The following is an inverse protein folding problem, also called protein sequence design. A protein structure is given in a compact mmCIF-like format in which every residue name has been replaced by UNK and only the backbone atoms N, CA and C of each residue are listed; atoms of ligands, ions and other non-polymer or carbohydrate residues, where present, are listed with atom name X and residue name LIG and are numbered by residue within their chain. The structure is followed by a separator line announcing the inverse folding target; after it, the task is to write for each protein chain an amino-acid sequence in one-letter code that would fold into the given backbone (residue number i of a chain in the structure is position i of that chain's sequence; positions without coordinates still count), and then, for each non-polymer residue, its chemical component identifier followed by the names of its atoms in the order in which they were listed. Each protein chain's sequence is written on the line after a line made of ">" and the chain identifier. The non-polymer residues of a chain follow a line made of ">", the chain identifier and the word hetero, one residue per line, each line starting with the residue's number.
data_IF_422535231152
#
_entry.id   IF_422535231152
#
_cell.length_a   1.000
_cell.length_b   1.000
_cell.length_c   1.000
_cell.angle_alpha   90.00
_cell.angle_beta   90.00
_cell.angle_gamma   90.00
#
_symmetry.space_group_name_H-M   'P 1'
#
loop_
_entity.id
_entity.type
_entity.pdbx_description
1 polymer ?
#
# COMPACT_ATOMS: atom_id res chain seq x y z
N UNK A 1 -6.36 8.50 11.53
CA UNK A 1 -6.48 6.90 11.37
C UNK A 1 -5.50 6.05 11.26
N UNK A 2 -5.49 5.00 12.28
CA UNK A 2 -4.50 4.34 12.22
C UNK A 2 -4.72 2.79 11.07
N UNK A 3 -4.78 2.91 10.11
CA UNK A 3 -5.19 1.60 9.81
C UNK A 3 -3.73 0.86 9.24
N UNK A 4 -4.13 -0.08 10.53
CA UNK A 4 -2.87 -1.02 10.91
C UNK A 4 -2.77 -2.64 10.12
N UNK A 5 -1.83 -3.18 9.49
CA UNK A 5 -1.70 -4.23 8.98
C UNK A 5 -2.45 -5.88 9.54
N UNK A 6 -2.25 -5.61 10.93
CA UNK A 6 -2.47 -6.69 11.90
C UNK A 6 -3.77 -6.65 12.05
N UNK A 7 -4.75 -6.24 11.97
CA UNK A 7 -6.14 -5.71 12.38
C UNK A 7 -6.85 -6.42 10.85
N UNK A 8 -6.09 -6.90 10.08
CA UNK A 8 -6.72 -7.25 8.52
C UNK A 8 -6.40 -9.08 8.58
N UNK A 9 -7.46 -9.71 8.09
CA UNK A 9 -6.95 -10.84 7.90
C UNK A 9 -6.46 -10.73 6.64
N UNK A 10 -5.52 -12.35 6.04
CA UNK A 10 -4.43 -12.08 4.99
C UNK A 10 -5.19 -11.95 3.67
N UNK A 11 -6.91 -12.41 3.48
CA UNK A 11 -7.48 -12.15 2.59
C UNK A 11 -8.36 -10.36 2.28
N UNK A 12 -8.50 -9.86 3.51
CA UNK A 12 -9.09 -8.64 3.62
C UNK A 12 -7.60 -7.67 3.06
N UNK A 13 -6.36 -8.07 3.59
CA UNK A 13 -5.13 -7.55 3.37
C UNK A 13 -4.88 -7.33 1.68
N UNK A 14 -5.06 -8.74 1.20
CA UNK A 14 -4.84 -9.03 -0.53
C UNK A 14 -6.12 -8.16 -1.36
N UNK A 15 -7.12 -8.24 -0.94
CA UNK A 15 -8.25 -7.23 -1.29
C UNK A 15 -8.11 -6.03 -1.30
N UNK A 16 -7.27 -5.60 0.19
CA UNK A 16 -7.30 -3.61 -0.02
C UNK A 16 -6.37 -3.42 -1.05
N UNK A 17 -4.95 -4.61 -1.06
CA UNK A 17 -3.84 -3.72 -1.87
C UNK A 17 -4.57 -3.69 -3.46
N UNK A 18 -4.93 -4.92 -4.04
CA UNK A 18 -5.82 -4.64 -4.78
C UNK A 18 -6.78 -3.60 -5.41
N UNK A 19 -8.02 -3.16 -4.42
CA UNK A 19 -8.65 -2.33 -4.46
C UNK A 19 -7.69 -0.89 -5.02
N UNK A 20 -6.80 -0.21 -4.29
CA UNK A 20 -5.97 0.62 -3.65
C UNK A 20 -5.16 0.39 -5.30
N UNK A 21 -4.02 0.10 -5.08
CA UNK A 21 -3.14 -0.42 -6.01
C UNK A 21 -4.06 -0.98 -7.92
N UNK A 22 -2.93 0.06 -8.71
CA UNK A 22 -3.36 -0.64 -9.75
C UNK A 22 -2.27 -1.94 -10.19
N UNK A 23 -2.53 -2.97 -10.68
CA UNK A 23 -1.46 -3.93 -11.52
C UNK A 23 0.44 -3.35 -11.59
N UNK A 24 -0.27 -2.29 -11.87
CA UNK A 24 1.31 -1.66 -12.62
C UNK A 24 2.09 -0.82 -11.33
N UNK A 25 0.97 -0.67 -10.27
CA UNK A 25 2.01 -0.18 -9.24
C UNK A 25 2.28 -1.15 -8.41
N UNK A 26 1.15 -2.29 -8.03
CA UNK A 26 1.95 -3.49 -7.40
C UNK A 26 3.50 -3.64 -8.22
N UNK A 27 3.22 -4.08 -9.33
CA UNK A 27 4.56 -4.80 -9.76
C UNK A 27 5.29 -3.56 -10.00
N UNK A 28 5.42 -2.26 -9.13
CA UNK A 28 6.13 -1.53 -9.12
C UNK A 28 6.79 -1.64 -7.67
N UNK A 29 5.94 -1.96 -6.72
CA UNK A 29 6.12 -2.42 -5.33
C UNK A 29 6.95 -3.07 -5.30
N UNK A 30 6.26 -4.87 -5.97
CA UNK A 30 7.14 -5.67 -5.87
C UNK A 30 8.77 -5.89 -6.61
N UNK A 31 9.23 -4.83 -7.83
CA UNK A 31 10.41 -4.67 -8.15
C UNK A 31 11.22 -3.67 -7.03
N UNK A 32 10.61 -2.81 -6.19
CA UNK A 32 11.23 -2.10 -5.34
C UNK A 32 11.56 -2.52 -3.93
N UNK A 33 10.87 -3.61 -3.83
CA UNK A 33 11.31 -4.28 -2.55
C UNK A 33 12.35 -5.22 -2.71
N UNK A 34 12.25 -5.82 -4.13
CA UNK A 34 13.33 -6.86 -4.56
C UNK A 34 15.08 -6.16 -5.05
N UNK A 35 14.74 -5.00 -5.86
CA UNK A 35 15.84 -3.86 -5.96
C UNK A 35 16.53 -3.61 -4.58
N UNK A 36 16.40 -3.37 -3.57
CA UNK A 36 16.42 -2.99 -2.25
C UNK A 36 17.53 -3.91 -1.35
N UNK A 37 17.76 -4.83 -1.92
CA UNK A 37 18.90 -6.06 -1.70
C UNK A 37 17.60 -7.07 -0.37
N UNK A 38 16.70 -6.30 -0.37
CA UNK A 38 15.87 -7.52 0.60
C UNK A 38 15.34 -8.63 0.03
N UNK A 39 16.32 -9.70 0.58
CA UNK A 39 15.54 -11.01 0.23
C UNK A 39 14.48 -11.21 1.01
N UNK A 40 13.45 -11.36 -0.13
CA UNK A 40 12.37 -12.19 0.18
C UNK A 40 12.17 -13.22 0.53
N UNK A 41 11.71 -12.98 2.32
CA UNK A 41 11.95 -14.20 3.12
C UNK A 41 10.67 -14.35 3.35
N UNK A 42 9.70 -14.31 3.08
CA UNK A 42 8.15 -14.52 2.99
C UNK A 42 7.21 -13.57 2.13
N UNK A 43 6.25 -14.81 1.37
CA UNK A 43 5.44 -13.91 0.73
C UNK A 43 5.01 -12.80 1.57
N UNK A 44 4.36 -13.09 3.09
CA UNK A 44 4.18 -12.05 3.72
C UNK A 44 4.26 -10.55 3.83
N UNK A 45 5.76 -10.50 3.75
CA UNK A 45 6.37 -9.60 4.18
C UNK A 45 6.40 -8.77 2.64
N UNK A 46 5.90 -8.87 1.01
CA UNK A 46 5.79 -8.67 0.13
C UNK A 46 4.41 -8.10 0.17
N UNK A 47 2.95 -8.80 0.72
CA UNK A 47 1.82 -8.14 1.10
C UNK A 47 1.67 -7.03 1.69
N UNK A 48 2.92 -7.14 3.30
CA UNK A 48 3.14 -5.94 3.76
C UNK A 48 3.29 -4.86 3.41
N UNK A 49 4.60 -4.79 2.53
CA UNK A 49 5.02 -4.36 1.68
C UNK A 49 4.40 -2.98 0.99
N UNK A 50 3.22 -3.86 0.17
CA UNK A 50 2.22 -3.55 -1.06
C UNK A 50 1.26 -2.95 -0.01
N UNK A 51 0.88 -3.27 1.21
CA UNK A 51 -0.35 -2.78 1.91
C UNK A 51 0.42 -1.59 2.46
N UNK A 52 1.53 -1.19 3.05
CA UNK A 52 2.62 0.18 3.03
C UNK A 52 2.21 0.93 2.10
N UNK A 53 2.54 0.82 1.05
CA UNK A 53 1.86 1.69 -0.11
C UNK A 53 1.07 1.98 -0.55
N UNK A 54 0.37 1.22 -0.44
CA UNK A 54 -1.34 1.26 -0.86
C UNK A 54 -1.79 2.67 0.86
N UNK A 55 -1.83 2.31 1.74
CA UNK A 55 -1.84 3.29 2.57
C UNK A 55 -1.53 4.71 2.81
N UNK A 56 0.11 4.67 1.95
CA UNK A 56 0.62 5.96 2.07
C UNK A 56 0.11 6.80 0.58
N UNK A 57 -0.86 5.75 -0.43
CA UNK A 57 -0.91 6.44 -1.62
C UNK A 57 -2.39 7.04 -1.16
N UNK A 58 -3.42 5.77 -0.06
CA UNK A 58 -4.61 6.68 0.52
C UNK A 58 -4.56 7.90 1.25
N UNK A 59 -3.27 8.00 2.03
CA UNK A 59 -3.11 9.56 3.07
C UNK A 59 -2.30 10.63 2.29
N UNK A 60 -2.05 10.59 1.03
CA UNK A 60 -1.81 11.36 -0.09
C UNK A 60 -3.12 11.85 -0.58
N UNK A 61 -3.44 11.03 -1.37
CA UNK A 61 -4.93 11.61 -1.94
C UNK A 61 -5.61 12.36 -0.57
N UNK A 62 -5.96 11.68 0.34
CA UNK A 62 -6.52 12.60 1.36
C UNK A 62 -6.65 13.96 2.01
N UNK A 63 -5.09 14.10 1.84
CA UNK A 63 -4.46 15.21 1.90
C UNK A 63 -4.01 15.71 0.54
N UNK A 64 -4.14 15.13 -0.55
CA UNK A 64 -4.55 16.46 -1.55
C UNK A 64 -6.00 16.71 -1.75
N UNK A 65 -6.88 16.16 -1.23
CA UNK A 65 -8.63 16.60 -1.28
C UNK A 65 -8.58 17.59 -0.35
N UNK A 66 -7.85 17.33 0.91
CA UNK A 66 -8.13 18.30 1.48
C UNK A 66 -7.52 19.85 1.21
N UNK A 67 -6.53 19.96 1.02
CA UNK A 67 -5.68 20.89 0.59
C UNK A 67 -6.37 21.98 -0.71
N UNK A 68 -7.28 21.05 -1.71
CA UNK A 68 -8.06 21.08 -2.57
C UNK A 68 -9.18 21.72 -2.37
N UNK A 69 -9.98 21.41 -1.10
CA UNK A 69 -11.09 22.26 -0.55
C UNK A 69 -11.19 23.15 0.83
N UNK A 70 -9.50 23.30 0.78
CA UNK A 70 -9.51 24.85 1.80
C UNK A 70 -8.74 26.29 0.71
N UNK A 71 -8.80 25.44 -0.83
CA UNK A 71 -8.76 26.55 -1.83
C UNK A 71 -9.60 27.10 -2.63
N UNK A 72 -10.99 26.89 -2.40
CA UNK A 72 -11.78 27.28 -2.51
C UNK A 72 -12.68 27.74 -1.64
#
# INVERSE_FOLDING_TARGET
>A
MSIDFDSFTPEERDNFVKNVLSEAEIKAAISAFTHSGAIIKAPEELLEFCFKVAINKMKSLHQRIKDNREKI
#
